data_IF_195432577271
#
_entry.id   IF_195432577271
#
_cell.length_a   1.000
_cell.length_b   1.000
_cell.length_c   1.000
_cell.angle_alpha   90.00
_cell.angle_beta   90.00
_cell.angle_gamma   90.00
#
_symmetry.space_group_name_H-M   'P 1'
#
loop_
_entity.id
_entity.type
_entity.pdbx_description
1 polymer ?
#
# COMPACT_ATOMS: atom_id res chain seq x y z
N UNK A 1 -1.81 3.44 1.71
CA UNK A 1 -0.57 3.07 2.42
C UNK A 1 0.26 2.06 3.06
N UNK A 2 -0.59 1.20 3.77
CA UNK A 2 0.10 0.11 4.18
C UNK A 2 0.46 -1.03 3.10
N UNK A 3 -0.19 -0.78 1.75
CA UNK A 3 0.53 -0.85 0.59
C UNK A 3 1.85 -0.79 0.16
N UNK A 4 2.46 0.68 0.21
CA UNK A 4 3.63 1.12 -0.25
C UNK A 4 4.45 0.07 0.57
N UNK A 5 4.25 0.44 1.83
CA UNK A 5 4.84 -0.81 3.16
C UNK A 5 5.33 -2.01 2.63
N UNK A 6 4.29 -2.53 1.93
CA UNK A 6 4.40 -4.25 1.76
C UNK A 6 4.91 -4.35 0.26
N UNK A 7 5.09 -3.13 -0.75
CA UNK A 7 5.55 -2.83 -1.65
C UNK A 7 6.72 -3.26 -1.90
N UNK A 8 7.82 -3.13 -1.33
CA UNK A 8 9.19 -3.00 -0.98
C UNK A 8 9.35 -3.84 0.45
N UNK A 9 8.55 -4.57 1.22
CA UNK A 9 8.85 -5.93 1.90
C UNK A 9 9.83 -6.65 1.24
N UNK A 10 10.26 -7.40 1.88
CA UNK A 10 10.87 -8.61 1.80
C UNK A 10 9.89 -10.07 1.87
N UNK A 11 9.73 -10.49 0.48
CA UNK A 11 9.15 -11.39 0.01
C UNK A 11 8.56 -12.20 1.14
N UNK A 12 9.23 -13.07 1.65
CA UNK A 12 8.46 -14.13 2.97
C UNK A 12 7.84 -13.33 3.99
N UNK A 13 8.60 -12.04 4.48
CA UNK A 13 7.94 -11.40 5.45
C UNK A 13 6.25 -11.03 5.08
N UNK A 14 6.42 -10.25 3.82
CA UNK A 14 5.22 -9.84 3.07
C UNK A 14 4.15 -11.18 3.20
N UNK A 15 4.33 -12.47 2.64
CA UNK A 15 3.17 -13.04 2.36
C UNK A 15 2.89 -13.65 3.70
N UNK A 16 3.58 -13.65 4.82
CA UNK A 16 3.01 -14.31 6.46
C UNK A 16 2.42 -12.66 7.16
N UNK A 17 3.24 -11.53 6.49
CA UNK A 17 1.50 -10.46 6.86
C UNK A 17 0.65 -10.47 6.37
N UNK A 18 0.54 -11.05 5.06
CA UNK A 18 -1.21 -11.41 4.08
C UNK A 18 -1.89 -12.07 4.68
N UNK A 19 -1.06 -13.34 5.07
CA UNK A 19 -1.61 -14.89 5.45
C UNK A 19 -2.25 -14.32 7.00
N UNK A 20 -2.01 -13.30 7.70
CA UNK A 20 -2.32 -12.88 9.15
C UNK A 20 -3.38 -12.02 8.64
N UNK A 21 -3.72 -10.92 8.01
CA UNK A 21 -4.10 -10.36 7.59
C UNK A 21 -5.54 -10.66 7.27
N UNK A 22 -5.35 -11.96 6.54
CA UNK A 22 -6.51 -12.77 6.39
C UNK A 22 -7.32 -13.46 7.03
N UNK A 23 -6.11 -13.93 7.57
CA UNK A 23 -7.40 -14.95 8.85
C UNK A 23 -7.63 -14.28 9.85
N UNK A 24 -6.93 -12.89 9.92
CA UNK A 24 -7.83 -12.07 11.02
C UNK A 24 -9.34 -11.03 10.60
N UNK A 25 -9.30 -11.25 9.45
CA UNK A 25 -10.74 -11.03 8.61
C UNK A 25 -11.20 -12.05 7.74
N UNK A 26 -12.03 -13.10 7.98
CA UNK A 26 -12.30 -14.07 7.25
C UNK A 26 -12.96 -13.34 6.31
N UNK A 27 -13.36 -14.03 4.87
CA UNK A 27 -13.62 -13.21 3.94
C UNK A 27 -13.52 -12.28 2.99
N UNK A 28 -12.01 -12.01 3.34
CA UNK A 28 -11.44 -10.53 2.82
C UNK A 28 -10.50 -11.01 1.91
N UNK A 29 -10.15 -12.01 1.75
CA UNK A 29 -8.95 -12.85 1.36
C UNK A 29 -8.75 -11.95 0.08
N UNK A 30 -10.00 -12.38 -1.21
CA UNK A 30 -10.11 -11.57 -2.73
C UNK A 30 -9.40 -10.12 -2.36
N UNK A 31 -10.58 -9.87 -1.86
CA UNK A 31 -10.08 -7.86 -1.38
C UNK A 31 -8.87 -7.60 -1.27
N UNK A 32 -8.14 -8.35 -0.04
CA UNK A 32 -7.14 -8.33 -0.02
C UNK A 32 -5.85 -8.31 -1.04
N UNK A 33 -5.99 -9.79 -1.19
CA UNK A 33 -5.01 -9.82 -2.39
C UNK A 33 -5.49 -9.06 -3.27
N UNK A 34 -6.42 -8.32 -4.22
CA UNK A 34 -6.36 -7.25 -5.57
C UNK A 34 -5.79 -6.64 -4.73
N UNK A 35 -6.27 -5.93 -3.47
CA UNK A 35 -5.04 -4.55 -2.95
C UNK A 35 -3.63 -4.99 -3.14
N UNK A 36 -3.20 -5.84 -2.45
CA UNK A 36 -1.99 -6.06 -2.78
C UNK A 36 -1.29 -6.17 -3.60
N UNK A 37 -2.08 -6.86 -5.08
CA UNK A 37 -1.45 -7.02 -6.66
C UNK A 37 -1.65 -5.63 -7.21
N UNK A 38 -2.36 -5.18 -7.28
CA UNK A 38 -2.96 -3.45 -7.44
C UNK A 38 -1.34 -2.89 -6.69
N UNK A 39 -0.94 -2.75 -5.52
CA UNK A 39 -0.16 -1.63 -5.00
C UNK A 39 1.22 -2.18 -5.40
N UNK A 40 1.47 -3.44 -5.62
CA UNK A 40 2.88 -4.08 -6.56
C UNK A 40 2.54 -3.72 -7.53
N UNK A 41 2.11 -4.13 -8.66
CA UNK A 41 1.65 -3.55 -9.87
C UNK A 41 2.16 -2.02 -10.32
N UNK A 42 1.34 -0.96 -9.26
CA UNK A 42 1.51 0.67 -9.12
C UNK A 42 2.98 0.92 -9.16
N UNK A 43 3.75 0.51 -7.69
CA UNK A 43 4.86 0.53 -7.39
C UNK A 43 6.05 0.28 -8.58
N UNK A 44 5.92 -1.13 -8.87
CA UNK A 44 6.46 -1.64 -10.20
C UNK A 44 6.44 -0.65 -11.20
N UNK A 45 5.38 -0.31 -11.55
CA UNK A 45 5.31 0.41 -12.57
C UNK A 45 5.75 2.46 -12.63
N UNK A 46 5.19 2.70 -11.38
CA UNK A 46 5.60 4.24 -11.42
C UNK A 46 6.32 4.27 -10.26
N UNK A 47 7.41 3.21 -9.58
CA UNK A 47 7.77 4.01 -8.35
C UNK A 47 7.01 4.89 -7.20
N UNK A 48 5.89 4.58 -7.08
CA UNK A 48 4.43 4.70 -6.12
C UNK A 48 3.67 3.53 -5.86
N UNK A 49 2.91 3.96 -4.97
CA UNK A 49 1.57 3.15 -4.67
C UNK A 49 0.65 4.29 -4.56
N UNK A 50 -0.85 4.09 -5.52
CA UNK A 50 -1.56 5.29 -6.09
C UNK A 50 -3.18 4.25 -4.81
N UNK A 51 -3.62 5.41 -3.79
CA UNK A 51 -4.70 4.60 -3.61
C UNK A 51 -5.71 5.97 -3.63
N UNK A 52 -7.03 6.26 -4.52
CA UNK A 52 -7.63 6.75 -4.91
C UNK A 52 -9.34 6.44 -4.47
N UNK A 53 -9.62 6.86 -3.71
CA UNK A 53 -11.42 6.86 -3.05
C UNK A 53 -11.40 5.18 -2.80
N UNK A 54 -10.25 4.29 -2.37
CA UNK A 54 -10.02 2.73 -2.39
C UNK A 54 -10.20 2.62 -0.90
N UNK A 55 -9.84 3.62 0.04
CA UNK A 55 -9.85 3.30 1.57
C UNK A 55 -11.28 3.67 1.70
N UNK A 56 -11.33 5.24 1.26
CA UNK A 56 -12.40 6.38 1.95
C UNK A 56 -12.49 6.54 0.70
N UNK A 57 -14.03 6.72 0.16
CA UNK A 57 -14.01 7.00 -0.91
C UNK A 57 -14.34 8.77 -1.57
N UNK A 58 -13.83 9.59 -0.13
CA UNK A 58 -13.33 11.29 -0.73
C UNK A 58 -12.24 11.12 -0.09
N UNK A 59 -11.43 10.24 -0.15
CA UNK A 59 -9.63 10.58 0.14
C UNK A 59 -8.33 10.24 -0.94
N UNK A 60 -7.83 10.77 -1.50
CA UNK A 60 -6.31 10.21 -2.45
C UNK A 60 -5.44 10.18 -1.47
N UNK A 61 -4.90 9.11 -2.01
CA UNK A 61 -2.94 9.35 -1.27
C UNK A 61 -1.95 8.46 -2.44
N UNK A 62 -1.07 9.03 -2.19
CA UNK A 62 0.19 8.25 -2.96
C UNK A 62 1.21 7.79 -1.79
N UNK A 63 1.93 6.75 -1.73
CA UNK A 63 3.02 6.84 -0.70
C UNK A 63 4.01 5.79 -1.61
N UNK A 64 5.25 5.96 -1.50
CA UNK A 64 6.26 5.45 -1.78
C UNK A 64 7.32 4.43 -0.28
N UNK A 65 7.50 3.80 -0.34
CA UNK A 65 8.71 2.86 0.23
C UNK A 65 9.57 3.76 0.62
N UNK A 66 10.29 3.84 1.99
CA UNK A 66 11.92 4.31 2.14
C UNK A 66 12.48 3.66 2.96
N UNK A 67 13.31 3.15 1.90
CA UNK A 67 14.96 2.29 3.09
C UNK A 67 15.42 3.12 3.67
N UNK A 68 15.37 3.81 4.96
CA UNK A 68 16.77 4.27 5.05
C UNK A 68 18.47 3.31 5.08
N UNK A 69 19.46 4.18 4.73
CA UNK A 69 20.78 3.83 4.47
C UNK A 69 21.62 3.49 5.75
N UNK A 70 20.85 4.34 6.84
CA UNK A 70 21.76 3.77 8.27
C UNK A 70 21.47 2.98 9.09
N UNK A 71 20.36 1.70 8.40
CA UNK A 71 19.91 0.53 9.03
C UNK A 71 18.68 0.66 9.75
N UNK A 72 18.18 1.62 9.97
CA UNK A 72 16.66 2.10 10.13
C UNK A 72 15.46 1.16 8.99
N UNK A 73 14.77 1.17 9.79
CA UNK A 73 13.54 0.24 9.39
C UNK A 73 13.23 0.66 7.74
N UNK A 74 12.36 -0.71 7.29
CA UNK A 74 11.88 0.29 6.26
C UNK A 74 10.56 1.31 6.80
N UNK A 75 9.87 2.40 5.71
CA UNK A 75 8.87 3.21 6.25
C UNK A 75 8.80 3.49 4.80
N UNK A 76 6.99 3.56 5.14
CA UNK A 76 6.35 4.33 4.22
C UNK A 76 5.80 5.90 4.39
N UNK A 77 6.87 6.41 3.28
CA UNK A 77 6.28 8.07 3.21
C UNK A 77 5.24 8.00 2.42
N UNK A 78 3.99 8.93 2.77
CA UNK A 78 2.65 8.83 2.22
C UNK A 78 2.21 10.59 2.37
N UNK A 79 1.55 10.90 1.06
CA UNK A 79 1.07 12.28 0.99
C UNK A 79 -0.56 12.36 0.41
N UNK A 80 -1.52 12.52 1.20
CA UNK A 80 -3.20 12.45 0.94
C UNK A 80 -3.10 13.56 1.39
N UNK A 81 -4.32 13.55 0.91
CA UNK A 81 -6.16 14.80 1.50
C UNK A 81 -7.06 14.28 0.70
N UNK A 82 -8.08 15.22 0.98
CA UNK A 82 -9.67 14.97 0.62
C UNK A 82 -9.24 15.55 -1.08
N UNK A 83 -10.61 14.63 -2.13
CA UNK A 83 -10.67 14.46 -3.25
C UNK A 83 -10.44 15.86 -3.90
N UNK A 84 -10.95 17.36 -3.12
CA UNK A 84 -11.36 18.05 -3.34
C UNK A 84 -9.79 19.50 -4.28
N UNK A 85 -8.93 18.86 -2.77
CA UNK A 85 -7.41 19.31 -2.70
C UNK A 85 -6.44 18.70 -3.42
N UNK A 86 -6.78 16.91 -3.24
CA UNK A 86 -5.91 16.24 -4.31
C UNK A 86 -6.82 15.48 -5.23
N UNK A 87 -7.04 16.23 -6.38
CA UNK A 87 -7.73 15.73 -7.19
C UNK A 87 -6.66 15.05 -8.29
N UNK A 88 -7.67 13.56 -8.88
CA UNK A 88 -6.97 12.69 -9.78
C UNK A 88 -7.54 13.07 -10.92
N UNK A 89 -6.88 13.25 -12.36
CA UNK A 89 -7.41 13.81 -13.76
C UNK A 89 -7.64 12.23 -13.95
#
# INVERSE_FOLDING_TARGET
>A
MGLAYLAAMEETLRERVIRQLIETKPGTRDKIQRAIDSGLESYAKHGFVSSFGDWYSYINAVGVPFRPTDGSQLVAITCGGIKDLAPVR
#
